data_IF_364905331702
#
_entry.id   IF_364905331702
#
_cell.length_a   1.000
_cell.length_b   1.000
_cell.length_c   1.000
_cell.angle_alpha   90.00
_cell.angle_beta   90.00
_cell.angle_gamma   90.00
#
_symmetry.space_group_name_H-M   'P 1'
#
loop_
_entity.id
_entity.type
_entity.pdbx_description
1 polymer ?
#
# COMPACT_ATOMS: atom_id res chain seq x y z
N UNK A 1 13.04 -18.09 -10.85
CA UNK A 1 13.16 -16.68 -10.41
C UNK A 1 12.02 -15.92 -10.23
N UNK A 2 11.84 -15.59 -8.50
CA UNK A 2 10.47 -15.35 -7.61
C UNK A 2 10.08 -13.81 -8.36
N UNK A 3 8.92 -13.31 -8.91
CA UNK A 3 8.04 -12.22 -9.53
C UNK A 3 6.89 -11.77 -7.94
N UNK A 4 7.79 -10.62 -7.33
CA UNK A 4 7.08 -10.19 -6.27
C UNK A 4 6.50 -9.03 -6.64
N UNK A 5 5.38 -8.12 -6.29
CA UNK A 5 4.87 -7.02 -6.28
C UNK A 5 4.13 -6.15 -5.25
N UNK A 6 5.14 -4.92 -4.89
CA UNK A 6 5.06 -4.41 -3.67
C UNK A 6 4.81 -2.92 -3.87
N UNK A 7 3.86 -2.84 -2.79
CA UNK A 7 3.25 -1.26 -2.75
C UNK A 7 3.05 -1.01 -1.20
N UNK A 8 2.51 0.44 -1.23
CA UNK A 8 1.97 0.47 0.26
C UNK A 8 0.89 1.93 0.69
N UNK A 9 0.06 1.49 1.40
CA UNK A 9 -0.56 2.44 1.55
C UNK A 9 -1.06 2.87 3.13
N UNK A 10 -0.65 3.67 3.89
CA UNK A 10 -0.60 4.37 5.37
C UNK A 10 -1.17 5.76 5.46
N UNK A 11 -1.68 5.60 6.56
CA UNK A 11 -2.21 6.60 7.26
C UNK A 11 -2.84 5.82 8.47
N UNK A 12 -3.10 6.78 9.92
CA UNK A 12 -3.25 6.36 11.27
C UNK A 12 -4.97 7.45 11.02
N UNK A 13 -6.19 6.50 11.50
CA UNK A 13 -7.14 7.50 11.89
C UNK A 13 -7.60 7.41 12.88
N UNK A 14 -8.14 8.71 13.55
CA UNK A 14 -8.48 9.13 14.41
C UNK A 14 -9.93 9.45 14.40
N UNK A 15 -10.81 8.62 14.39
CA UNK A 15 -12.57 9.16 14.02
C UNK A 15 -13.47 10.07 14.92
N UNK A 16 -12.87 10.63 15.64
CA UNK A 16 -13.08 11.58 16.19
C UNK A 16 -12.61 12.83 15.84
N UNK A 17 -11.99 12.79 14.63
CA UNK A 17 -10.79 13.83 14.24
C UNK A 17 -12.57 14.87 13.31
N UNK A 18 -12.80 15.99 13.28
CA UNK A 18 -13.53 16.49 12.25
C UNK A 18 -13.10 16.74 10.86
N UNK A 19 -11.68 16.47 10.70
CA UNK A 19 -10.99 16.84 9.33
C UNK A 19 -10.47 15.84 9.14
N UNK A 20 -10.91 15.17 7.48
CA UNK A 20 -10.74 14.32 6.89
C UNK A 20 -9.47 14.35 6.35
N UNK A 21 -8.83 13.10 6.28
CA UNK A 21 -7.83 13.60 5.16
C UNK A 21 -8.18 12.83 3.80
N UNK A 22 -8.06 13.82 2.71
CA UNK A 22 -8.22 14.26 1.48
C UNK A 22 -6.61 13.23 0.93
N UNK A 23 -6.49 13.53 -0.93
CA UNK A 23 -5.64 13.26 -1.84
C UNK A 23 -4.47 13.79 -1.34
N UNK A 24 -4.70 15.63 -1.02
CA UNK A 24 -3.79 16.35 -0.95
C UNK A 24 -2.89 16.05 0.54
N UNK A 25 -3.26 15.61 1.24
CA UNK A 25 -2.42 15.02 2.37
C UNK A 25 -1.49 13.82 1.68
N UNK A 26 -2.35 13.15 1.45
CA UNK A 26 -1.21 12.26 0.77
C UNK A 26 -0.25 12.80 -0.38
N UNK A 27 -0.08 13.75 -1.17
CA UNK A 27 0.72 14.42 -1.73
C UNK A 27 1.31 14.85 -0.87
N UNK A 28 1.41 15.84 -0.33
CA UNK A 28 1.63 16.59 0.98
C UNK A 28 3.10 15.80 1.90
N UNK A 29 2.75 14.68 2.29
CA UNK A 29 3.39 13.60 2.64
C UNK A 29 4.42 13.02 1.69
N UNK A 30 3.95 11.77 1.09
CA UNK A 30 4.15 11.26 0.05
C UNK A 30 3.04 10.43 -0.74
N UNK A 31 3.56 10.52 -2.21
CA UNK A 31 2.39 9.56 -2.99
C UNK A 31 3.22 9.55 -4.13
N UNK A 32 4.25 8.55 -4.10
CA UNK A 32 5.11 8.16 -5.13
C UNK A 32 4.93 6.60 -6.04
N UNK A 33 4.88 6.83 -7.31
CA UNK A 33 4.06 6.28 -7.83
C UNK A 33 5.52 4.98 -9.04
N UNK A 34 4.49 4.22 -9.32
CA UNK A 34 5.86 3.74 -9.95
C UNK A 34 7.21 4.34 -10.54
N UNK A 35 8.30 4.20 -10.37
CA UNK A 35 9.77 5.13 -11.02
C UNK A 35 9.91 6.41 -10.23
N UNK A 36 8.70 6.54 -8.94
CA UNK A 36 9.23 7.73 -7.80
C UNK A 36 10.19 7.82 -6.70
N UNK A 37 9.64 6.30 -6.21
CA UNK A 37 9.79 6.10 -5.04
C UNK A 37 11.33 6.49 -4.84
N UNK A 38 11.70 7.33 -3.69
CA UNK A 38 12.73 7.45 -3.01
C UNK A 38 13.85 6.10 -2.74
N UNK A 39 15.12 6.72 -2.63
CA UNK A 39 16.31 5.26 -2.81
C UNK A 39 16.33 4.55 -1.11
N UNK A 40 15.66 5.73 -0.26
CA UNK A 40 15.74 5.41 1.21
C UNK A 40 14.76 4.91 1.50
N UNK A 41 14.72 4.48 3.32
CA UNK A 41 13.69 3.96 3.57
C UNK A 41 12.88 5.09 4.43
N UNK A 42 11.51 5.34 4.05
CA UNK A 42 10.95 6.07 4.71
C UNK A 42 9.94 5.31 5.84
N UNK A 43 8.46 5.68 6.73
CA UNK A 43 7.84 4.73 7.11
C UNK A 43 6.78 4.20 6.21
N UNK A 44 6.66 4.49 5.03
CA UNK A 44 5.76 4.01 3.87
C UNK A 44 6.62 3.52 2.58
N UNK A 45 8.21 3.74 2.76
CA UNK A 45 8.93 2.94 1.68
C UNK A 45 9.54 1.58 1.93
N UNK A 46 9.57 2.01 3.27
CA UNK A 46 10.35 0.49 4.49
C UNK A 46 10.41 -1.14 2.95
N UNK A 47 8.48 -1.18 2.87
CA UNK A 47 8.72 -2.50 2.09
C UNK A 47 9.84 -2.63 0.90
N UNK A 48 9.48 -1.68 0.41
CA UNK A 48 9.96 -1.43 -0.95
C UNK A 48 11.87 -1.46 -1.07
N UNK A 49 12.04 -0.74 -0.44
CA UNK A 49 13.68 -0.55 0.14
C UNK A 49 13.98 -2.11 0.33
N UNK A 50 13.45 -2.81 1.42
CA UNK A 50 13.42 -4.10 1.85
C UNK A 50 13.15 -5.08 0.62
N UNK A 51 12.68 -4.63 -0.34
CA UNK A 51 12.10 -5.64 -1.62
C UNK A 51 13.51 -5.26 -2.38
N UNK A 52 13.78 -4.27 -3.18
CA UNK A 52 14.42 -4.06 -3.35
C UNK A 52 16.50 -4.26 -3.10
N UNK A 53 16.50 -4.71 -1.94
CA UNK A 53 17.60 -5.20 -1.35
C UNK A 53 17.63 -6.70 -1.31
N UNK A 54 16.21 -7.19 -1.32
CA UNK A 54 16.16 -8.71 -1.46
C UNK A 54 16.52 -9.09 -3.09
N UNK A 55 15.80 -8.34 -3.82
CA UNK A 55 16.02 -8.75 -4.93
C UNK A 55 17.68 -8.70 -5.65
N UNK A 56 18.01 -8.21 -5.29
CA UNK A 56 19.52 -8.16 -5.45
C UNK A 56 20.23 -9.02 -5.11
N UNK A 57 20.14 -9.10 -4.12
CA UNK A 57 20.76 -10.35 -3.16
C UNK A 57 20.41 -11.50 -3.93
N UNK A 58 19.05 -11.91 -4.39
CA UNK A 58 18.47 -13.31 -4.59
C UNK A 58 18.33 -13.32 -5.76
N UNK A 59 18.03 -12.48 -6.39
CA UNK A 59 17.82 -12.30 -8.42
C UNK A 59 16.21 -12.51 -8.44
N UNK A 60 15.53 -11.72 -7.42
CA UNK A 60 13.82 -11.27 -7.33
C UNK A 60 13.86 -10.26 -8.51
N UNK A 61 12.36 -10.61 -9.57
CA UNK A 61 11.95 -9.42 -9.73
C UNK A 61 10.94 -9.01 -9.41
N UNK A 62 11.05 -7.51 -8.77
CA UNK A 62 10.14 -6.78 -8.44
C UNK A 62 9.14 -6.26 -9.13
N UNK A 63 8.19 -5.72 -8.70
CA UNK A 63 7.61 -5.09 -9.35
C UNK A 63 6.75 -4.03 -8.45
N UNK A 64 7.04 -2.64 -8.45
CA UNK A 64 6.67 -1.24 -7.46
C UNK A 64 5.54 -0.78 -8.10
N UNK A 65 4.53 -0.83 -7.12
CA UNK A 65 3.42 -0.23 -7.18
C UNK A 65 3.51 1.18 -6.79
N UNK A 66 2.28 1.86 -6.26
CA UNK A 66 1.91 3.43 -5.74
C UNK A 66 2.34 2.89 -4.45
N UNK A 67 3.11 3.96 -3.76
CA UNK A 67 3.53 4.18 -2.10
C UNK A 67 2.65 5.17 -1.70
N UNK A 68 1.84 5.35 -1.45
CA UNK A 68 1.26 6.82 -0.26
C UNK A 68 1.51 6.78 0.87
N UNK A 69 1.32 7.69 1.36
CA UNK A 69 1.48 8.01 3.32
C UNK A 69 0.51 9.35 3.29
N UNK A 70 -0.04 9.46 4.59
CA UNK A 70 -0.68 10.78 5.10
C UNK A 70 -0.68 10.91 6.27
N UNK A 71 -0.68 12.23 6.82
CA UNK A 71 -0.47 12.36 8.09
C UNK A 71 -1.38 11.48 9.18
N UNK A 72 -1.40 11.22 10.22
CA UNK A 72 -2.81 11.31 11.29
C UNK A 72 -3.77 12.26 11.24
N UNK A 73 -4.67 11.87 11.12
CA UNK A 73 -5.69 12.34 10.48
C UNK A 73 -7.34 12.07 10.83
N UNK A 74 -8.33 12.92 10.71
CA UNK A 74 -9.85 12.63 10.40
C UNK A 74 -9.73 11.22 8.93
N UNK A 75 -11.00 10.47 9.61
CA UNK A 75 -11.17 9.01 8.67
C UNK A 75 -10.95 9.78 7.15
N UNK A 76 -10.10 9.62 6.35
CA UNK A 76 -10.11 9.45 4.48
C UNK A 76 -11.26 9.37 4.16
N UNK A 77 -11.34 10.70 2.82
CA UNK A 77 -12.74 10.70 2.69
C UNK A 77 -12.66 9.57 1.51
N UNK A 78 -13.87 8.97 0.93
CA UNK A 78 -14.31 7.89 0.30
C UNK A 78 -13.58 8.21 -0.89
N UNK A 79 -13.77 8.75 -1.91
CA UNK A 79 -13.23 9.00 -3.49
C UNK A 79 -11.61 8.87 -3.19
N UNK A 80 -11.04 8.90 -1.82
CA UNK A 80 -9.53 9.39 -1.72
C UNK A 80 -8.79 8.10 -1.63
N UNK A 81 -9.38 7.55 -0.62
CA UNK A 81 -9.35 5.56 -0.68
C UNK A 81 -9.44 5.00 -1.68
N UNK A 82 -10.86 5.14 -2.17
CA UNK A 82 -11.03 4.03 -3.63
C UNK A 82 -10.14 4.81 -4.76
N UNK A 83 -9.62 5.89 -4.97
CA UNK A 83 -8.67 6.19 -6.47
C UNK A 83 -7.31 5.17 -5.69
N UNK A 84 -6.95 5.44 -4.49
CA UNK A 84 -5.82 5.09 -3.84
C UNK A 84 -5.66 3.42 -4.13
N UNK A 85 -6.72 2.54 -3.21
CA UNK A 85 -7.35 1.19 -3.68
C UNK A 85 -7.17 1.03 -5.26
N UNK A 86 -7.79 1.49 -5.81
CA UNK A 86 -8.14 0.63 -7.12
C UNK A 86 -6.68 1.25 -8.19
N UNK A 87 -6.23 1.95 -7.87
CA UNK A 87 -4.38 2.43 -8.59
C UNK A 87 -3.72 1.10 -8.11
N UNK A 88 -3.69 0.89 -6.96
CA UNK A 88 -2.86 0.06 -6.60
C UNK A 88 -3.28 -1.23 -7.24
N UNK A 89 -4.83 -1.68 -7.16
CA UNK A 89 -5.25 -2.88 -7.60
C UNK A 89 -5.11 -3.13 -9.25
N UNK A 90 -5.22 -1.99 -9.84
CA UNK A 90 -4.80 -2.32 -11.04
C UNK A 90 -3.07 -2.34 -11.64
N UNK A 91 -2.25 -1.73 -10.33
CA UNK A 91 -1.22 -2.47 -11.30
C UNK A 91 -0.62 -3.84 -10.42
N UNK A 92 -1.15 -3.76 -9.42
CA UNK A 92 -1.02 -5.07 -9.09
C UNK A 92 -1.78 -6.13 -10.28
N UNK A 93 -3.13 -6.01 -11.29
CA UNK A 93 -3.58 -6.82 -12.24
C UNK A 93 -2.79 -6.77 -13.08
N UNK A 94 -2.18 -5.23 -13.46
CA UNK A 94 -0.94 -6.00 -14.60
C UNK A 94 0.42 -6.49 -14.74
N UNK A 95 1.01 -6.53 -13.14
CA UNK A 95 2.08 -7.36 -12.98
C UNK A 95 1.96 -8.50 -12.83
N UNK A 96 0.87 -9.32 -13.22
CA UNK A 96 0.47 -10.87 -13.81
C UNK A 96 1.76 -11.25 -14.43
N UNK A 97 1.96 -12.65 -14.32
CA UNK A 97 1.86 -13.46 -12.70
C UNK A 97 2.81 -13.34 -11.64
N UNK A 98 2.63 -13.27 -10.75
CA UNK A 98 3.05 -13.61 -9.15
C UNK A 98 3.42 -14.48 -8.47
N UNK A 99 4.39 -14.44 -7.83
CA UNK A 99 4.78 -15.33 -7.03
C UNK A 99 4.15 -15.03 -5.68
N UNK A 100 4.58 -13.50 -5.30
CA UNK A 100 4.12 -12.92 -3.47
C UNK A 100 3.49 -11.52 -4.01
N UNK A 101 2.84 -10.96 -3.45
CA UNK A 101 2.62 -9.30 -3.20
C UNK A 101 2.95 -9.51 -1.70
N UNK A 102 3.23 -8.07 -1.55
CA UNK A 102 4.19 -7.50 -0.14
C UNK A 102 3.54 -6.17 -0.15
N UNK A 103 2.95 -5.81 0.80
CA UNK A 103 2.21 -4.32 1.25
C UNK A 103 2.72 -4.14 2.46
N UNK A 104 2.94 -2.94 2.05
CA UNK A 104 3.41 -2.09 3.41
C UNK A 104 2.05 -1.30 4.01
N UNK A 105 0.98 -1.67 4.75
CA UNK A 105 0.19 -1.15 5.70
C UNK A 105 0.08 -0.45 7.08
N UNK A 106 -0.76 0.66 7.54
CA UNK A 106 -0.50 1.15 8.95
C UNK A 106 -1.31 -0.33 9.38
N UNK A 107 -2.46 -0.73 9.03
CA UNK A 107 -3.54 -1.08 9.85
C UNK A 107 -4.47 -0.79 10.67
N UNK A 108 -4.34 0.86 10.61
CA UNK A 108 -5.40 1.62 11.46
C UNK A 108 -6.28 2.93 10.50
N UNK A 109 -6.38 2.65 8.94
CA UNK A 109 -6.78 3.07 8.30
C UNK A 109 -8.25 3.25 8.50
N UNK A 110 -9.08 3.89 8.77
CA UNK A 110 -10.38 4.38 8.46
C UNK A 110 -10.75 5.11 7.26
N UNK A 111 -11.76 4.86 6.27
CA UNK A 111 -12.21 5.88 5.47
C UNK A 111 -13.74 5.79 5.27
N UNK A 112 -14.41 6.56 4.95
CA UNK A 112 -15.94 7.01 4.82
C UNK A 112 -16.46 5.46 3.85
N UNK A 113 -17.00 5.27 4.91
CA UNK A 113 -17.88 3.64 4.47
C UNK A 113 -16.79 2.62 4.19
N UNK A 114 -15.66 2.70 4.78
CA UNK A 114 -14.93 1.72 5.10
C UNK A 114 -14.10 1.55 6.27
N UNK A 115 -14.46 0.90 7.55
CA UNK A 115 -14.25 0.55 8.42
C UNK A 115 -12.49 0.26 9.03
N UNK A 116 -12.20 -0.78 7.88
CA UNK A 116 -11.06 -1.75 7.48
C UNK A 116 -10.51 -1.65 6.35
N UNK A 117 -9.97 -0.49 5.64
CA UNK A 117 -9.84 0.02 4.61
C UNK A 117 -8.51 -1.12 4.31
N UNK A 118 -7.45 -1.81 4.75
CA UNK A 118 -6.47 -2.78 4.81
C UNK A 118 -7.30 -4.59 4.82
N UNK A 119 -8.42 -4.16 5.67
CA UNK A 119 -9.18 -5.50 5.02
C UNK A 119 -10.00 -5.59 3.53
N UNK A 120 -10.37 -4.57 3.05
CA UNK A 120 -10.75 -4.54 1.83
C UNK A 120 -9.78 -4.15 0.66
N UNK A 121 -8.98 -3.42 0.98
CA UNK A 121 -7.68 -3.73 0.03
C UNK A 121 -6.89 -5.53 -0.33
N UNK A 122 -6.51 -6.01 1.05
CA UNK A 122 -6.01 -7.23 1.05
C UNK A 122 -7.03 -8.41 0.32
N UNK A 123 -8.18 -8.25 0.86
CA UNK A 123 -9.48 -9.45 0.01
C UNK A 123 -9.78 -8.73 -1.41
N UNK A 124 -9.59 -7.83 -2.00
CA UNK A 124 -9.49 -7.44 -3.26
C UNK A 124 -7.94 -8.32 -4.37
N UNK A 125 -6.84 -7.44 -4.01
CA UNK A 125 -6.07 -8.35 -3.72
C UNK A 125 -5.44 -10.07 -3.75
N UNK A 126 -6.48 -10.68 -3.27
CA UNK A 126 -6.51 -12.12 -3.02
C UNK A 126 -7.32 -12.71 -4.52
N UNK A 127 -8.95 -11.78 -4.70
CA UNK A 127 -9.30 -11.98 -5.21
C UNK A 127 -8.85 -12.48 -7.08
N UNK A 128 -8.12 -10.69 -7.30
CA UNK A 128 -6.62 -10.51 -8.33
C UNK A 128 -5.90 -11.80 -8.32
N UNK A 129 -5.15 -12.00 -7.42
CA UNK A 129 -4.22 -12.60 -7.25
C UNK A 129 -4.80 -14.44 -7.21
N UNK A 130 -5.43 -15.00 -6.76
CA UNK A 130 -5.83 -15.85 -6.41
C UNK A 130 -5.52 -16.84 -5.69
N UNK A 131 -6.04 -18.17 -5.00
CA UNK A 131 -5.37 -18.65 -3.79
C UNK A 131 -3.88 -18.93 -3.39
N UNK A 132 -3.04 -19.19 -4.58
CA UNK A 132 -2.00 -19.92 -4.59
C UNK A 132 -0.65 -18.44 -4.22
N UNK A 133 -1.11 -17.88 -4.65
CA UNK A 133 0.14 -16.75 -4.36
C UNK A 133 0.29 -15.88 -3.16
N UNK A 134 1.53 -15.89 -2.78
CA UNK A 134 1.84 -15.51 -0.56
C UNK A 134 1.18 -13.98 -1.35
N UNK A 135 0.40 -13.52 -0.01
CA UNK A 135 0.14 -12.34 0.15
C UNK A 135 0.96 -11.80 1.57
N UNK A 136 1.95 -10.84 1.79
CA UNK A 136 2.39 -10.40 3.13
C UNK A 136 2.12 -8.97 3.03
N UNK A 137 1.51 -8.97 4.63
CA UNK A 137 1.37 -7.17 4.85
C UNK A 137 2.25 -6.94 5.94
N UNK A 138 2.92 -5.80 5.86
CA UNK A 138 3.67 -5.38 7.63
C UNK A 138 2.99 -4.21 7.36
N UNK A 139 2.69 -4.17 9.19
CA UNK A 139 1.86 -3.28 9.38
C UNK A 139 2.71 -2.47 11.04
N UNK A 140 1.99 -1.51 11.21
CA UNK A 140 2.41 -0.70 12.28
C UNK A 140 1.59 -1.15 13.95
N UNK A 141 2.61 -1.43 14.85
CA UNK A 141 2.20 -2.19 16.29
C UNK A 141 0.96 -1.44 16.52
N UNK A 142 0.24 -0.39 16.20
CA UNK A 142 -0.91 0.29 16.58
C UNK A 142 -1.99 -0.07 15.61
N UNK A 143 -1.93 -0.98 14.75
CA UNK A 143 -2.86 -1.69 14.04
C UNK A 143 -3.80 -2.52 15.18
#
# INVERSE_FOLDING_TARGET
>A
MSRIFTAALVTETNTFSPLPVDMNGFREQLLARPGEHPDWPTQATGPIIAARRRAAELGWTITEGTTASAQPGGPVNRQTYESLRDEILGQLQAALPLDAVILGLHGAMVAHGYDDCEGDLLQRARQIVGPKVLIAAEFDPHC
#
